data_IF_252569960668
#
_entry.id   IF_252569960668
#
_cell.length_a   1.000
_cell.length_b   1.000
_cell.length_c   1.000
_cell.angle_alpha   90.00
_cell.angle_beta   90.00
_cell.angle_gamma   90.00
#
_symmetry.space_group_name_H-M   'P 1'
#
loop_
_entity.id
_entity.type
_entity.pdbx_description
1 polymer ?
#
# COMPACT_ATOMS: atom_id res chain seq x y z
N UNK A 1 -16.48 -19.98 -3.78
CA UNK A 1 -15.55 -19.56 -3.07
C UNK A 1 -16.05 -18.17 -3.78
N UNK A 2 -17.17 -16.86 -3.48
CA UNK A 2 -18.09 -16.15 -4.39
C UNK A 2 -16.91 -15.28 -4.70
N UNK A 3 -16.52 -14.42 -5.86
CA UNK A 3 -15.79 -13.66 -6.05
C UNK A 3 -15.94 -12.36 -5.07
N UNK A 4 -16.08 -12.29 -5.04
CA UNK A 4 -16.22 -10.98 -3.50
C UNK A 4 -15.28 -11.23 -2.26
N UNK A 5 -15.46 -12.51 -2.25
CA UNK A 5 -14.75 -12.85 -0.93
C UNK A 5 -13.64 -12.76 -1.19
N UNK A 6 -13.15 -13.40 -2.72
CA UNK A 6 -11.75 -13.74 -3.13
C UNK A 6 -11.37 -12.14 -3.38
N UNK A 7 -11.94 -11.45 -3.77
CA UNK A 7 -11.37 -10.05 -3.68
C UNK A 7 -10.90 -9.55 -2.54
N UNK A 8 -11.63 -9.62 -1.64
CA UNK A 8 -11.55 -9.26 -0.31
C UNK A 8 -10.18 -10.03 0.40
N UNK A 9 -10.09 -11.40 0.01
CA UNK A 9 -9.12 -11.91 0.71
C UNK A 9 -7.56 -11.67 0.10
N UNK A 10 -8.00 -11.35 -1.40
CA UNK A 10 -6.40 -10.66 -2.31
C UNK A 10 -6.23 -8.90 -1.89
N UNK A 11 -7.16 -8.41 -1.24
CA UNK A 11 -7.32 -7.23 -0.97
C UNK A 11 -6.65 -7.06 0.83
N UNK A 12 -6.60 -7.91 1.29
CA UNK A 12 -5.74 -8.11 2.86
C UNK A 12 -4.51 -8.38 2.72
N UNK A 13 -4.01 -10.18 1.84
CA UNK A 13 -3.08 -10.38 1.98
C UNK A 13 -1.86 -9.92 0.39
N UNK A 14 -2.59 -8.95 -0.48
CA UNK A 14 -1.71 -8.60 -1.52
C UNK A 14 -1.79 -7.29 -1.89
N UNK A 15 -3.12 -6.61 -1.63
CA UNK A 15 -2.60 -5.26 -1.84
C UNK A 15 -1.44 -4.42 -0.86
N UNK A 16 -1.38 -4.69 0.30
CA UNK A 16 0.53 -4.31 1.03
C UNK A 16 1.34 -4.32 0.76
N UNK A 17 1.42 -5.62 -0.10
CA UNK A 17 3.20 -5.83 -0.82
C UNK A 17 2.60 -4.71 -2.18
N UNK A 18 1.74 -4.76 -3.26
CA UNK A 18 1.93 -3.49 -4.19
C UNK A 18 1.96 -2.36 -3.73
N UNK A 19 1.36 -1.98 -2.79
CA UNK A 19 1.27 -1.10 -1.80
C UNK A 19 2.72 -0.58 -1.50
N UNK A 20 3.28 -1.27 -0.83
CA UNK A 20 4.50 -1.20 -0.61
C UNK A 20 5.64 -0.66 -1.16
N UNK A 21 5.68 -1.57 -2.71
CA UNK A 21 6.44 -1.40 -3.88
C UNK A 21 6.46 -0.07 -4.60
N UNK A 22 5.24 0.33 -4.67
CA UNK A 22 4.91 1.45 -5.23
C UNK A 22 5.13 2.60 -4.34
N UNK A 23 5.07 2.45 -3.33
CA UNK A 23 5.30 3.95 -2.08
C UNK A 23 6.99 3.64 -2.63
N UNK A 24 7.70 2.61 -2.04
CA UNK A 24 9.12 2.75 -2.72
C UNK A 24 9.45 3.61 -3.61
N UNK A 25 8.93 3.00 -4.80
CA UNK A 25 9.21 3.76 -6.24
C UNK A 25 8.42 4.94 -6.26
N UNK A 26 7.53 5.20 -5.81
CA UNK A 26 6.91 6.93 -6.07
C UNK A 26 7.66 7.80 -5.26
N UNK A 27 7.81 7.26 -4.02
CA UNK A 27 8.35 8.00 -2.95
C UNK A 27 7.12 8.33 -1.79
N UNK A 28 7.61 8.12 -0.56
CA UNK A 28 6.44 8.16 0.63
C UNK A 28 5.42 9.71 0.41
N UNK A 29 5.41 10.40 -0.32
CA UNK A 29 4.80 11.65 -0.15
C UNK A 29 3.48 11.08 -1.60
N UNK A 30 3.95 10.39 -2.30
CA UNK A 30 3.45 9.55 -3.37
C UNK A 30 2.33 8.82 -2.52
N UNK A 31 2.35 8.04 -1.43
CA UNK A 31 1.54 7.19 -0.60
C UNK A 31 -0.41 7.02 -0.90
N UNK A 32 -1.04 8.43 -1.08
CA UNK A 32 -2.16 8.65 -1.81
C UNK A 32 -2.25 7.83 -2.87
N UNK A 33 -1.38 7.77 -3.88
CA UNK A 33 -1.07 7.47 -5.43
C UNK A 33 -0.98 6.17 -5.48
N UNK A 34 -0.29 5.42 -4.35
CA UNK A 34 -0.03 3.86 -4.40
C UNK A 34 -0.75 3.09 -3.79
N UNK A 35 -1.89 4.22 -3.06
CA UNK A 35 -3.18 3.52 -3.09
C UNK A 35 -4.28 3.01 -3.69
N UNK A 36 -4.52 4.31 -4.28
CA UNK A 36 -5.51 4.65 -5.57
C UNK A 36 -5.12 3.69 -6.39
N UNK A 37 -4.13 3.20 -7.09
CA UNK A 37 -3.26 2.47 -8.32
C UNK A 37 -4.24 0.92 -7.43
N UNK A 38 -3.93 0.54 -6.41
CA UNK A 38 -4.44 -0.53 -6.07
C UNK A 38 -6.11 -0.88 -5.98
N UNK A 39 -6.66 0.28 -5.85
CA UNK A 39 -7.83 0.07 -5.35
C UNK A 39 -8.43 0.37 -6.99
N UNK A 40 -7.56 0.68 -7.70
CA UNK A 40 -8.41 0.46 -9.45
C UNK A 40 -8.13 -0.50 -9.79
N UNK A 41 -7.08 -1.68 -9.43
CA UNK A 41 -6.82 -2.85 -9.93
C UNK A 41 -8.06 -3.29 -9.28
N UNK A 42 -7.97 -3.63 -7.96
CA UNK A 42 -9.32 -4.48 -6.98
C UNK A 42 -10.95 -3.96 -7.69
N UNK A 43 -10.79 -2.51 -7.90
CA UNK A 43 -12.40 -2.73 -9.01
C UNK A 43 -12.25 -3.26 -10.26
N UNK A 44 -11.52 -3.09 -10.92
CA UNK A 44 -11.39 -3.78 -12.19
C UNK A 44 -11.76 -5.31 -12.21
N UNK A 45 -10.75 -5.79 -10.96
CA UNK A 45 -11.13 -7.45 -10.53
C UNK A 45 -12.78 -7.74 -10.42
N UNK A 46 -13.54 -6.56 -9.90
CA UNK A 46 -14.59 -6.99 -9.21
C UNK A 46 -15.85 -6.64 -10.63
N UNK A 47 -15.36 -6.02 -11.24
CA UNK A 47 -16.08 -5.86 -12.70
C UNK A 47 -15.77 -6.54 -13.44
N UNK A 48 -14.44 -7.22 -13.77
CA UNK A 48 -14.19 -8.14 -14.78
C UNK A 48 -14.64 -9.65 -14.67
N UNK A 49 -14.05 -10.17 -13.15
CA UNK A 49 -13.67 -11.68 -12.90
C UNK A 49 -15.35 -11.98 -12.78
N UNK A 50 -16.58 -11.18 -12.46
CA UNK A 50 -17.57 -12.46 -12.51
C UNK A 50 -18.40 -12.27 -14.23
N UNK A 51 -17.68 -11.78 -15.04
CA UNK A 51 -17.73 -12.36 -16.81
C UNK A 51 -17.05 -13.07 -17.22
N UNK A 52 -15.78 -12.79 -16.86
CA UNK A 52 -14.87 -13.35 -17.62
C UNK A 52 -13.95 -14.57 -17.03
N UNK A 53 -14.63 -14.82 -15.92
CA UNK A 53 -13.78 -15.77 -14.63
C UNK A 53 -12.34 -15.47 -14.22
N UNK A 54 -12.27 -16.13 -13.28
CA UNK A 54 -11.33 -15.55 -12.28
C UNK A 54 -9.70 -16.40 -13.30
N UNK A 55 -9.03 -15.02 -13.19
CA UNK A 55 -7.79 -15.94 -14.14
C UNK A 55 -6.89 -16.66 -12.79
N UNK A 56 -6.12 -17.54 -13.53
CA UNK A 56 -5.68 -18.73 -12.68
C UNK A 56 -4.35 -18.69 -11.68
N UNK A 57 -3.44 -17.20 -12.29
CA UNK A 57 -3.37 -16.65 -10.84
C UNK A 57 -3.65 -14.89 -10.77
N UNK A 58 -5.07 -14.96 -9.68
CA UNK A 58 -5.37 -13.22 -9.17
C UNK A 58 -4.24 -12.60 -8.72
N UNK A 59 -3.17 -12.98 -7.83
CA UNK A 59 -2.48 -12.28 -7.78
C UNK A 59 -1.70 -11.37 -8.77
N UNK A 60 -0.67 -12.36 -9.46
CA UNK A 60 -0.39 -11.78 -11.00
C UNK A 60 -0.74 -10.64 -11.60
N UNK A 61 -2.39 -10.94 -12.09
CA UNK A 61 -3.08 -10.08 -12.34
C UNK A 61 -3.62 -8.54 -11.79
N UNK A 62 -3.71 -8.66 -10.28
CA UNK A 62 -3.68 -7.69 -9.73
C UNK A 62 -2.29 -6.78 -9.77
N UNK A 63 -1.20 -7.36 -9.73
CA UNK A 63 0.02 -6.74 -9.81
C UNK A 63 0.35 -6.30 -11.20
N UNK A 64 -0.32 -6.91 -12.75
CA UNK A 64 -0.36 -6.60 -13.79
C UNK A 64 -1.06 -5.03 -13.78
N UNK A 65 -2.21 -5.22 -13.89
CA UNK A 65 -3.50 -4.21 -13.83
C UNK A 65 -2.70 -2.64 -12.95
N UNK A 66 -2.19 -2.88 -11.70
CA UNK A 66 -1.53 -2.07 -11.12
C UNK A 66 -0.41 -1.14 -11.37
N UNK A 67 0.65 -2.18 -11.99
CA UNK A 67 1.37 -1.70 -13.04
C UNK A 67 1.52 -0.90 -14.22
N UNK A 68 0.43 -1.31 -14.95
CA UNK A 68 0.35 -0.56 -16.12
C UNK A 68 -0.61 0.75 -16.13
N UNK A 69 -1.32 0.94 -14.34
CA UNK A 69 -2.41 1.90 -14.10
C UNK A 69 -1.01 3.00 -13.76
N UNK A 70 -0.25 2.65 -12.66
CA UNK A 70 0.97 2.88 -12.03
C UNK A 70 1.51 3.55 -12.85
N UNK A 71 2.01 3.10 -14.30
CA UNK A 71 2.80 3.34 -15.28
C UNK A 71 1.80 4.61 -16.41
N UNK A 72 0.83 4.09 -16.18
CA UNK A 72 -0.38 5.50 -16.96
C UNK A 72 -0.26 6.39 -16.12
N UNK A 73 0.14 7.09 -15.17
CA UNK A 73 0.12 7.95 -14.23
C UNK A 73 1.20 8.34 -14.40
N UNK A 74 2.43 7.68 -14.33
CA UNK A 74 3.47 8.11 -14.50
C UNK A 74 4.21 8.84 -16.16
N UNK A 75 3.51 8.33 -16.73
CA UNK A 75 3.24 9.33 -18.09
C UNK A 75 3.13 10.28 -18.34
N UNK A 76 1.57 10.92 -17.36
CA UNK A 76 1.29 11.98 -17.42
C UNK A 76 1.84 12.56 -16.59
N UNK A 77 2.71 12.37 -15.54
CA UNK A 77 3.19 13.40 -14.56
C UNK A 77 4.71 13.65 -14.65
N UNK A 78 4.96 14.46 -15.06
CA UNK A 78 6.73 14.67 -15.55
C UNK A 78 7.84 14.89 -14.57
N UNK A 79 7.22 14.89 -13.19
CA UNK A 79 7.90 15.01 -12.05
C UNK A 79 8.02 13.34 -11.80
N UNK A 80 7.21 12.48 -12.01
CA UNK A 80 7.29 11.11 -11.89
C UNK A 80 7.79 10.48 -12.82
N UNK A 81 7.99 10.53 -14.19
CA UNK A 81 8.26 9.89 -15.10
C UNK A 81 9.92 9.27 -15.28
N UNK A 82 10.54 9.74 -14.62
CA UNK A 82 11.69 9.27 -14.23
C UNK A 82 11.85 7.50 -13.44
N UNK A 83 10.81 7.69 -13.03
CA UNK A 83 10.54 6.50 -11.87
C UNK A 83 9.70 5.40 -12.58
N UNK A 84 9.13 5.61 -14.32
CA UNK A 84 9.15 4.41 -14.67
C UNK A 84 9.74 3.12 -14.93
N UNK A 85 11.19 3.62 -14.79
CA UNK A 85 11.81 2.24 -15.37
C UNK A 85 11.95 1.15 -13.76
N UNK A 86 12.57 1.87 -12.24
CA UNK A 86 12.44 1.18 -11.45
C UNK A 86 11.03 0.72 -11.14
N UNK A 87 9.94 1.51 -11.55
CA UNK A 87 8.46 0.72 -11.50
C UNK A 87 8.73 -0.62 -12.27
N UNK A 88 9.45 -0.53 -13.66
CA UNK A 88 9.40 -1.91 -14.21
C UNK A 88 10.39 -2.97 -13.80
N UNK A 89 11.03 -2.94 -13.07
CA UNK A 89 12.07 -3.56 -12.45
C UNK A 89 11.65 -4.24 -11.34
N UNK A 90 10.77 -3.11 -10.47
CA UNK A 90 10.17 -3.90 -9.00
C UNK A 90 9.15 -4.84 -9.34
N UNK A 91 7.99 -4.32 -9.75
CA UNK A 91 6.48 -4.96 -9.57
C UNK A 91 6.51 -6.56 -10.02
N UNK A 92 7.06 -7.08 -11.61
CA UNK A 92 6.93 -7.96 -12.26
C UNK A 92 7.93 -9.17 -10.75
N UNK A 93 8.54 -8.56 -9.64
CA UNK A 93 9.18 -9.88 -8.94
C UNK A 93 7.80 -9.39 -7.75
N UNK A 94 7.04 -9.17 -7.59
CA UNK A 94 5.46 -9.58 -6.83
C UNK A 94 5.06 -10.67 -7.58
N UNK A 95 5.21 -10.81 -8.79
CA UNK A 95 4.17 -12.22 -9.36
C UNK A 95 5.07 -13.29 -9.53
N UNK A 96 6.61 -13.38 -8.84
CA UNK A 96 7.00 -14.28 -9.02
C UNK A 96 7.00 -14.67 -7.77
N UNK A 97 7.07 -16.50 -7.36
CA UNK A 97 6.89 -17.27 -6.19
C UNK A 97 8.00 -17.31 -5.58
N UNK A 98 9.53 -16.70 -6.47
CA UNK A 98 10.81 -16.80 -5.80
C UNK A 98 11.68 -15.54 -5.23
N UNK A 99 10.50 -14.87 -5.24
CA UNK A 99 11.28 -13.45 -4.67
C UNK A 99 10.88 -12.77 -3.14
N UNK A 100 10.40 -13.90 -2.32
CA UNK A 100 10.17 -13.91 -0.97
C UNK A 100 11.16 -12.49 0.05
N UNK A 101 12.52 -12.22 -0.02
CA UNK A 101 13.16 -11.60 0.79
C UNK A 101 12.74 -10.41 0.55
N UNK A 102 13.01 -9.73 -0.62
CA UNK A 102 12.80 -8.42 -0.82
C UNK A 102 11.58 -7.82 -0.98
N UNK A 103 10.33 -8.47 -1.23
CA UNK A 103 9.32 -8.03 -0.69
C UNK A 103 8.89 -8.09 0.65
N UNK A 104 9.17 -9.29 1.94
CA UNK A 104 9.34 -8.91 3.08
C UNK A 104 9.75 -7.40 3.50
N UNK A 105 10.80 -6.99 2.77
CA UNK A 105 11.51 -5.98 3.68
C UNK A 105 11.11 -4.72 2.91
N UNK A 106 10.47 -4.33 1.65
CA UNK A 106 9.62 -4.03 1.75
C UNK A 106 8.22 -3.39 2.30
N UNK A 107 7.78 -4.51 2.78
CA UNK A 107 6.48 -4.46 3.79
C UNK A 107 6.61 -4.05 4.80
N UNK A 108 7.84 -4.90 5.32
CA UNK A 108 8.55 -4.28 6.76
C UNK A 108 8.87 -2.68 7.14
N UNK A 109 9.26 -2.70 5.55
CA UNK A 109 9.40 -0.45 5.35
C UNK A 109 8.51 0.30 5.71
N UNK A 110 7.23 -0.57 4.82
CA UNK A 110 5.88 0.13 4.96
C UNK A 110 5.52 0.08 6.37
N UNK A 111 5.28 -0.75 6.96
CA UNK A 111 5.21 -0.98 8.47
C UNK A 111 5.53 0.04 9.50
N UNK A 112 7.29 0.06 9.16
CA UNK A 112 8.05 1.06 9.84
C UNK A 112 7.71 3.14 9.34
N UNK A 113 7.88 2.80 8.61
CA UNK A 113 7.25 4.25 8.17
C UNK A 113 6.08 4.12 8.71
N UNK A 114 5.29 3.53 9.12
CA UNK A 114 3.75 3.95 9.40
C UNK A 114 4.12 4.23 10.83
N UNK A 115 4.73 3.17 11.54
CA UNK A 115 5.14 3.42 12.87
C UNK A 115 6.68 4.56 13.36
N UNK A 116 6.89 5.50 12.18
CA UNK A 116 7.28 6.52 12.45
C UNK A 116 6.90 7.62 13.57
N UNK A 117 8.35 7.83 14.37
CA UNK A 117 7.92 8.49 15.73
C UNK A 117 7.51 9.82 15.84
N UNK A 118 7.87 10.42 14.43
CA UNK A 118 7.14 11.79 14.69
C UNK A 118 5.57 11.77 14.34
N UNK A 119 5.02 10.92 14.15
CA UNK A 119 3.73 10.63 14.27
C UNK A 119 3.01 10.81 15.15
N UNK A 120 1.67 11.20 15.97
CA UNK A 120 0.91 10.58 17.19
C UNK A 120 0.59 8.74 16.67
N UNK A 121 0.83 8.18 18.02
CA UNK A 121 0.56 7.08 18.24
C UNK A 121 -0.96 6.46 17.65
N UNK A 122 -1.65 7.01 17.62
CA UNK A 122 -3.35 7.29 16.90
C UNK A 122 -3.38 7.41 15.41
N UNK A 123 -2.41 8.01 14.86
CA UNK A 123 -2.32 8.36 13.32
C UNK A 123 -1.00 7.24 12.82
N UNK A 124 -0.40 6.37 13.59
CA UNK A 124 0.35 5.39 13.56
C UNK A 124 -0.48 4.63 13.67
N UNK A 125 -1.25 3.87 14.46
CA UNK A 125 -2.14 3.18 14.58
C UNK A 125 -3.13 3.02 13.56
N UNK A 126 -3.91 4.14 13.37
CA UNK A 126 -4.73 4.22 11.98
C UNK A 126 -4.40 3.67 10.44
N UNK A 127 -2.85 4.29 10.21
CA UNK A 127 -2.45 4.12 9.16
C UNK A 127 -1.59 2.89 8.84
N UNK A 128 -0.66 2.15 9.81
CA UNK A 128 -0.55 0.59 9.70
C UNK A 128 -1.87 -0.41 9.52
N UNK A 129 -2.81 -0.34 10.39
CA UNK A 129 -4.07 -0.68 9.85
C UNK A 129 -4.40 -0.59 8.57
N UNK A 130 -4.71 0.37 8.08
CA UNK A 130 -5.36 1.08 7.14
C UNK A 130 -4.63 0.10 6.09
N UNK A 131 -3.08 0.64 5.57
CA UNK A 131 -2.16 0.74 4.45
C UNK A 131 -1.43 -0.60 4.72
N UNK A 132 -0.94 -1.72 5.43
CA UNK A 132 -0.01 -2.63 5.55
C UNK A 132 -1.04 -3.79 6.28
N UNK A 133 -1.78 -3.45 6.46
CA UNK A 133 -2.86 -4.66 7.05
C UNK A 133 -4.51 -4.92 6.17
N UNK A 134 -4.88 -4.11 5.73
CA UNK A 134 -5.83 -3.45 4.38
C UNK A 134 -7.38 -3.81 5.18
N UNK A 135 -7.37 -2.96 6.75
CA UNK A 135 -8.37 -2.51 6.84
C UNK A 135 -9.25 -1.84 6.45
N UNK A 136 -10.71 -1.64 6.15
CA UNK A 136 -11.70 -0.39 6.35
C UNK A 136 -11.68 0.33 6.80
N UNK A 137 -11.58 1.90 6.65
CA UNK A 137 -12.29 3.07 7.67
C UNK A 137 -13.16 2.80 8.55
N UNK A 138 -14.01 1.76 8.08
CA UNK A 138 -15.54 1.57 8.91
C UNK A 138 -15.09 0.31 9.83
N UNK A 139 -13.99 -0.79 9.53
CA UNK A 139 -13.38 -1.93 10.68
C UNK A 139 -12.36 -0.96 11.29
N UNK A 140 -11.70 0.16 11.32
CA UNK A 140 -11.02 0.48 12.45
C UNK A 140 -11.60 1.18 12.92
N UNK A 141 -13.07 1.72 13.18
CA UNK A 141 -13.82 2.91 13.14
C UNK A 141 -14.86 1.79 14.55
N UNK A 142 -14.82 0.64 13.96
CA UNK A 142 -15.62 -0.07 14.97
C UNK A 142 -14.87 -0.39 15.77
N UNK A 143 -13.34 -1.55 15.26
CA UNK A 143 -12.58 -1.98 16.18
C UNK A 143 -12.04 -0.68 17.65
N UNK A 144 -11.80 0.51 17.28
CA UNK A 144 -11.86 1.56 18.20
C UNK A 144 -12.89 2.30 18.50
N UNK A 145 -13.93 1.82 18.38
CA UNK A 145 -15.98 2.77 19.00
C UNK A 145 -15.06 4.16 18.74
N UNK A 146 -14.68 4.15 17.73
CA UNK A 146 -15.07 6.04 17.26
C UNK A 146 -15.69 6.15 15.65
N UNK A 147 -16.09 7.11 15.55
CA UNK A 147 -16.52 7.31 14.54
C UNK A 147 -15.98 7.58 13.11
N UNK A 148 -15.99 6.69 12.10
CA UNK A 148 -15.75 6.56 10.97
C UNK A 148 -15.26 8.24 10.28
N UNK A 149 -15.66 9.14 10.64
CA UNK A 149 -14.91 10.16 9.95
C UNK A 149 -13.66 10.94 11.15
N UNK A 150 -13.62 10.24 12.25
CA UNK A 150 -12.33 10.44 12.89
C UNK A 150 -11.53 9.57 12.57
N UNK A 151 -11.41 8.70 11.95
CA UNK A 151 -10.73 7.43 11.39
C UNK A 151 -10.28 8.56 10.39
N UNK A 152 -10.71 8.76 9.36
CA UNK A 152 -10.62 9.16 8.48
C UNK A 152 -9.74 10.73 8.49
N UNK A 153 -10.42 11.29 9.34
CA UNK A 153 -8.98 12.53 9.81
C UNK A 153 -8.10 12.11 9.83
N UNK A 154 -7.47 11.26 11.05
CA UNK A 154 -6.47 10.77 10.79
C UNK A 154 -5.23 10.31 10.36
N UNK A 155 -6.29 9.28 9.01
CA UNK A 155 -5.32 8.88 7.98
C UNK A 155 -5.14 10.35 7.09
N UNK A 156 -6.10 11.15 6.45
CA UNK A 156 -5.48 12.36 5.76
C UNK A 156 -4.71 12.58 6.66
N UNK A 157 -4.53 13.25 7.78
CA UNK A 157 -3.66 13.88 8.93
C UNK A 157 -1.98 13.45 8.74
N UNK A 158 -2.43 12.07 8.71
CA UNK A 158 -0.71 11.05 9.12
C UNK A 158 -0.07 10.98 7.94
N UNK A 159 -0.86 10.83 5.92
CA UNK A 159 -0.75 10.96 5.24
C UNK A 159 0.16 12.42 4.92
N UNK A 160 -0.46 13.57 5.39
CA UNK A 160 -0.07 14.80 5.60
C UNK A 160 1.37 15.19 6.40
N UNK A 161 1.38 14.63 7.40
CA UNK A 161 2.56 14.50 8.40
C UNK A 161 4.16 13.74 7.41
N UNK A 162 3.28 12.99 6.81
CA UNK A 162 4.22 11.93 6.21
C UNK A 162 5.13 13.14 4.81
N UNK A 163 4.18 13.68 4.48
CA UNK A 163 4.89 14.58 3.73
C UNK A 163 5.92 15.91 4.17
N UNK A 164 5.11 16.34 5.09
CA UNK A 164 5.95 17.69 5.62
C UNK A 164 6.94 17.07 6.60
N UNK A 165 7.08 16.00 7.26
CA UNK A 165 8.02 15.84 7.50
C UNK A 165 9.22 15.07 6.54
N UNK A 166 8.89 14.66 5.16
CA UNK A 166 9.67 13.90 4.49
C UNK A 166 10.19 12.52 4.86
N UNK A 167 8.97 12.04 5.68
CA UNK A 167 9.15 10.53 6.08
C UNK A 167 9.57 9.69 5.05
N UNK A 168 10.68 9.21 5.14
CA UNK A 168 11.25 7.98 3.76
C UNK A 168 10.48 6.51 4.30
N UNK A 169 10.07 5.90 3.12
CA UNK A 169 10.25 4.06 3.38
C UNK A 169 11.72 3.66 2.78
N UNK A 170 12.32 3.44 4.16
CA UNK A 170 13.35 2.83 4.20
C UNK A 170 13.57 2.48 5.65
N UNK A 171 14.31 1.24 5.37
CA UNK A 171 14.60 0.42 7.33
C UNK A 171 15.62 1.49 7.61
N UNK A 172 14.91 1.59 8.75
CA UNK A 172 15.79 2.16 9.71
C UNK A 172 16.98 1.80 10.08
N UNK A 173 18.33 2.63 10.28
CA UNK A 173 19.08 2.22 11.02
C UNK A 173 19.14 1.28 12.19
N UNK A 174 19.93 0.61 12.29
CA UNK A 174 20.34 -0.28 13.65
C UNK A 174 20.05 0.53 14.73
N UNK A 175 20.18 1.97 15.21
CA UNK A 175 20.56 2.92 16.22
C UNK A 175 19.16 3.29 16.31
N UNK A 176 18.33 3.40 15.06
CA UNK A 176 16.74 3.80 15.01
C UNK A 176 15.90 2.64 15.37
N UNK A 177 16.19 1.60 15.49
CA UNK A 177 15.43 0.70 15.04
C UNK A 177 14.33 0.47 16.80
N UNK A 178 15.18 0.55 17.41
CA UNK A 178 14.60 0.59 19.00
C UNK A 178 13.24 1.43 19.01
N UNK A 179 13.53 2.99 18.87
CA UNK A 179 12.28 3.71 18.90
C UNK A 179 11.23 3.39 18.26
N UNK A 180 11.51 2.99 16.69
CA UNK A 180 10.59 2.72 15.63
C UNK A 180 9.22 1.29 16.70
N UNK A 181 10.46 -0.02 17.08
CA UNK A 181 9.57 -0.83 17.84
C UNK A 181 8.71 -0.44 19.28
N UNK A 182 8.88 0.34 20.06
CA UNK A 182 8.75 0.76 21.30
C UNK A 182 7.31 1.89 21.18
N UNK A 183 7.13 2.31 19.47
CA UNK A 183 6.21 3.48 19.12
C UNK A 183 4.86 2.32 19.55
#
# INVERSE_FOLDING_TARGET
MNTDSLVDHLFRHHSAKIVATLTRVFGSRHLDLAEDVVQDALLKALQQWPFKGVPENPAAWLTLVARNRALDLLRHDATLASKAQELELALPRLASPASSSDEMDDQLALILMCCHPALPLEYQIALTLKTACGFSTAEIARAFLTPQTTVAQRLVRAKRQIRDHDIVIDPPSADDLPARIDS
#
